data_IF_163603394868
#
_entry.id   IF_163603394868
#
_cell.length_a   1.000
_cell.length_b   1.000
_cell.length_c   1.000
_cell.angle_alpha   90.00
_cell.angle_beta   90.00
_cell.angle_gamma   90.00
#
_symmetry.space_group_name_H-M   'P 1'
#
loop_
_entity.id
_entity.type
_entity.pdbx_description
1 polymer ?
#
# COMPACT_ATOMS: atom_id res chain seq x y z
N UNK A 1 12.92 -9.19 9.04
CA UNK A 1 13.15 -8.91 7.68
C UNK A 1 11.67 -8.32 6.42
N UNK A 2 11.79 -7.17 6.09
CA UNK A 2 10.66 -7.09 5.52
C UNK A 2 10.17 -7.65 4.10
N UNK A 3 11.15 -8.15 3.08
CA UNK A 3 11.50 -8.66 2.30
C UNK A 3 11.63 -10.17 3.16
N UNK A 4 11.19 -11.57 3.06
CA UNK A 4 11.47 -12.93 3.51
C UNK A 4 12.14 -13.47 2.52
N UNK A 5 11.90 -13.60 1.53
CA UNK A 5 12.04 -14.35 0.09
C UNK A 5 12.17 -13.53 -1.06
N UNK A 6 13.35 -13.53 -1.62
CA UNK A 6 13.52 -13.13 -3.08
C UNK A 6 13.21 -13.86 -4.27
N UNK A 7 13.19 -14.48 -5.15
CA UNK A 7 13.42 -15.27 -5.83
C UNK A 7 12.76 -15.40 -7.64
N UNK A 8 13.08 -15.95 -8.69
CA UNK A 8 13.30 -16.28 -10.05
C UNK A 8 11.48 -15.96 -10.31
N UNK A 9 10.59 -16.11 -9.54
CA UNK A 9 9.05 -16.71 -9.55
C UNK A 9 8.80 -15.38 -8.89
N UNK A 10 9.52 -14.38 -7.96
CA UNK A 10 8.60 -13.50 -7.27
C UNK A 10 9.10 -13.05 -6.29
N UNK A 11 8.15 -12.79 -4.70
CA UNK A 11 8.44 -12.21 -3.94
C UNK A 11 7.82 -12.86 -2.40
N UNK A 12 7.74 -13.41 -1.08
CA UNK A 12 7.35 -13.20 -0.18
C UNK A 12 7.61 -12.24 0.34
N UNK A 13 6.48 -11.16 0.85
CA UNK A 13 6.97 -10.00 2.22
C UNK A 13 6.02 -10.04 3.03
N UNK A 14 6.91 -9.49 4.24
CA UNK A 14 6.07 -9.43 5.46
C UNK A 14 5.58 -7.88 5.45
N UNK A 15 4.81 -7.24 4.99
CA UNK A 15 3.86 -6.27 5.01
C UNK A 15 4.16 -6.11 6.12
N UNK A 16 3.88 -6.34 7.69
CA UNK A 16 3.34 -5.68 9.05
C UNK A 16 4.94 -5.00 9.08
N UNK A 17 5.99 -5.94 9.37
CA UNK A 17 7.12 -5.87 9.36
C UNK A 17 7.80 -4.73 8.50
N UNK A 18 7.42 -4.51 7.03
CA UNK A 18 7.88 -3.44 6.31
C UNK A 18 7.57 -2.00 6.71
N UNK A 19 6.03 -1.95 7.11
CA UNK A 19 5.31 -1.02 7.83
C UNK A 19 6.06 -0.26 9.34
N UNK A 20 6.65 -1.13 10.52
CA UNK A 20 7.31 -1.00 11.38
C UNK A 20 8.44 -0.44 10.95
N UNK A 21 8.88 -1.09 10.11
CA UNK A 21 10.86 -0.49 9.74
C UNK A 21 10.67 0.92 9.32
N UNK A 22 9.61 1.21 9.08
CA UNK A 22 8.86 2.73 8.40
C UNK A 22 8.91 4.28 9.46
N UNK A 23 8.40 3.44 10.67
CA UNK A 23 8.43 4.28 11.90
C UNK A 23 9.14 4.20 13.10
N UNK A 24 10.36 3.60 13.11
CA UNK A 24 11.35 3.72 13.90
C UNK A 24 13.13 4.18 13.78
N UNK A 25 13.15 5.71 14.33
CA UNK A 25 12.30 5.81 15.64
C UNK A 25 11.41 6.97 15.35
N UNK A 26 10.36 6.86 15.82
CA UNK A 26 9.48 7.52 15.90
C UNK A 26 9.08 8.72 17.22
N UNK A 27 8.78 9.89 17.28
CA UNK A 27 9.04 11.18 18.23
C UNK A 27 7.42 12.20 18.48
N UNK A 28 7.34 12.79 19.17
CA UNK A 28 5.76 13.36 19.56
C UNK A 28 6.39 14.82 20.13
N UNK A 29 5.40 15.71 19.71
CA UNK A 29 5.63 17.02 19.89
C UNK A 29 4.72 17.55 21.21
N UNK A 30 4.94 17.60 22.35
CA UNK A 30 4.13 18.37 23.22
C UNK A 30 4.01 19.62 23.77
N UNK A 31 3.88 20.54 23.40
CA UNK A 31 3.82 21.50 24.13
C UNK A 31 5.28 22.36 24.17
N UNK A 32 6.27 22.38 23.23
CA UNK A 32 7.56 22.78 22.49
C UNK A 32 8.07 21.62 23.21
N UNK A 33 7.83 20.15 24.10
CA UNK A 33 8.71 19.23 24.10
C UNK A 33 8.47 17.95 23.57
N UNK A 34 9.91 17.37 23.10
CA UNK A 34 10.10 15.94 22.15
C UNK A 34 10.08 15.16 23.08
N UNK A 35 9.25 13.76 22.90
CA UNK A 35 9.58 12.68 23.27
C UNK A 35 9.67 11.68 22.32
N UNK A 36 10.64 10.66 22.58
CA UNK A 36 10.65 9.69 22.00
C UNK A 36 9.84 8.51 22.12
N UNK A 37 9.36 7.38 21.20
CA UNK A 37 8.14 6.80 21.15
C UNK A 37 8.70 5.37 20.49
N UNK A 38 8.24 4.17 20.63
CA UNK A 38 8.34 3.08 20.05
C UNK A 38 6.82 2.75 19.06
N UNK A 39 7.08 2.56 18.07
CA UNK A 39 5.77 2.71 16.87
C UNK A 39 5.53 1.38 16.34
N UNK A 40 4.75 0.93 16.73
CA UNK A 40 4.51 -0.47 15.66
C UNK A 40 3.37 -0.77 15.07
N UNK A 41 2.90 -0.94 13.91
CA UNK A 41 1.61 -1.36 13.42
C UNK A 41 1.29 -1.96 14.46
N UNK A 42 -0.05 -2.47 14.66
CA UNK A 42 -1.14 -3.44 15.14
C UNK A 42 -0.73 -4.94 14.01
N UNK A 43 -0.14 -6.11 14.36
CA UNK A 43 0.02 -7.16 13.94
C UNK A 43 -1.31 -7.48 13.89
N UNK A 44 -2.38 -7.40 14.42
CA UNK A 44 -3.72 -8.37 14.60
C UNK A 44 -4.31 -7.89 12.86
N UNK A 45 -3.90 -6.88 12.79
CA UNK A 45 -4.62 -6.73 11.22
C UNK A 45 -3.64 -6.87 9.65
N UNK A 46 -2.61 -8.06 10.52
CA UNK A 46 -2.11 -8.90 9.05
C UNK A 46 -2.15 -10.76 9.40
N UNK A 47 -3.36 -10.78 10.47
CA UNK A 47 -3.77 -11.90 10.71
C UNK A 47 -4.94 -12.93 10.33
N UNK A 48 -4.73 -13.50 9.03
CA UNK A 48 -5.61 -14.38 8.50
C UNK A 48 -5.48 -15.53 8.21
N UNK A 49 -5.90 -16.47 9.52
CA UNK A 49 -5.82 -17.46 9.91
C UNK A 49 -6.59 -18.57 9.23
N UNK A 50 -8.05 -18.51 8.43
CA UNK A 50 -8.83 -19.13 7.68
C UNK A 50 -9.07 -18.49 6.35
N UNK A 51 -9.51 -19.69 5.53
CA UNK A 51 -9.46 -18.87 4.35
C UNK A 51 -11.01 -18.30 4.50
N UNK A 52 -11.31 -17.55 4.01
CA UNK A 52 -12.49 -16.78 3.84
C UNK A 52 -14.12 -17.61 3.18
N UNK A 53 -13.31 -18.73 2.83
CA UNK A 53 -14.53 -20.00 2.50
C UNK A 53 -14.96 -20.70 3.48
N UNK A 54 -15.85 -20.66 3.55
CA UNK A 54 -16.91 -21.08 4.56
C UNK A 54 -17.70 -22.18 3.96
N UNK A 55 -17.38 -23.09 3.94
CA UNK A 55 -18.26 -25.10 3.20
C UNK A 55 -19.53 -24.79 3.46
N UNK A 56 -19.84 -24.11 4.88
CA UNK A 56 -21.66 -24.25 5.02
C UNK A 56 -22.76 -23.22 3.60
N UNK A 57 -21.72 -22.55 2.70
CA UNK A 57 -22.80 -21.90 2.01
C UNK A 57 -23.09 -23.02 0.80
N UNK A 58 -22.73 -24.50 0.98
CA UNK A 58 -23.48 -25.18 -0.12
C UNK A 58 -25.16 -25.19 0.61
N UNK A 59 -25.73 -24.49 0.18
CA UNK A 59 -27.14 -24.66 -0.08
C UNK A 59 -27.99 -25.21 -0.94
N UNK A 60 -28.65 -26.57 -0.44
CA UNK A 60 -29.35 -27.72 -0.85
C UNK A 60 -29.39 -28.03 -2.06
N UNK A 61 -28.09 -28.40 -2.72
CA UNK A 61 -28.62 -29.28 -4.36
C UNK A 61 -30.29 -30.35 -3.42
N UNK A 62 -30.95 -29.47 -3.91
CA UNK A 62 -32.18 -30.62 -3.66
C UNK A 62 -32.71 -31.28 -5.48
N UNK A 63 -32.69 -32.20 -5.68
CA UNK A 63 -33.01 -32.75 -6.95
C UNK A 63 -34.12 -32.79 -7.70
N UNK A 64 -34.57 -31.85 -8.40
CA UNK A 64 -35.99 -31.30 -8.71
C UNK A 64 -35.75 -30.63 -9.71
N UNK A 65 -36.60 -30.82 -10.96
CA UNK A 65 -37.25 -30.74 -11.95
C UNK A 65 -36.40 -29.57 -13.31
N UNK A 66 -35.79 -30.10 -14.34
CA UNK A 66 -35.83 -29.42 -15.37
C UNK A 66 -36.95 -28.66 -16.24
N UNK A 67 -36.63 -27.09 -15.43
CA UNK A 67 -37.34 -26.37 -16.37
C UNK A 67 -37.03 -25.29 -17.26
N UNK A 68 -36.66 -25.28 -18.24
CA UNK A 68 -35.86 -24.23 -18.98
C UNK A 68 -36.44 -22.75 -18.96
N UNK A 69 -35.98 -21.69 -18.08
CA UNK A 69 -36.24 -20.52 -18.35
C UNK A 69 -34.83 -19.77 -19.06
N UNK A 70 -35.28 -19.49 -20.07
CA UNK A 70 -34.41 -18.84 -20.83
C UNK A 70 -34.94 -17.20 -20.84
N UNK A 71 -33.63 -16.69 -19.47
CA UNK A 71 -33.29 -15.52 -19.52
C UNK A 71 -31.99 -14.74 -20.63
N UNK A 72 -32.66 -14.27 -21.68
CA UNK A 72 -31.89 -13.63 -22.71
C UNK A 72 -31.05 -12.76 -22.07
N UNK A 73 -29.69 -13.33 -21.90
CA UNK A 73 -28.54 -12.65 -21.88
C UNK A 73 -28.04 -11.60 -22.79
N UNK A 74 -27.77 -10.10 -22.45
CA UNK A 74 -27.15 -9.63 -23.64
C UNK A 74 -26.32 -9.74 -24.17
N UNK A 75 -25.88 -9.56 -25.24
CA UNK A 75 -24.56 -10.48 -26.12
C UNK A 75 -22.82 -9.83 -25.13
N UNK A 76 -23.06 -8.62 -24.66
CA UNK A 76 -21.70 -8.15 -24.08
C UNK A 76 -21.38 -9.03 -22.94
N UNK A 77 -22.17 -9.47 -22.75
CA UNK A 77 -21.95 -10.45 -21.34
C UNK A 77 -21.18 -11.66 -20.94
N UNK A 78 -21.29 -12.53 -22.18
CA UNK A 78 -21.34 -13.50 -23.00
C UNK A 78 -19.41 -13.16 -23.20
N UNK A 79 -19.19 -12.57 -23.53
CA UNK A 79 -17.83 -12.56 -24.05
C UNK A 79 -17.08 -12.02 -22.93
N UNK A 80 -17.38 -11.38 -22.32
CA UNK A 80 -16.87 -10.60 -21.05
C UNK A 80 -16.48 -12.05 -20.06
N UNK A 81 -17.51 -13.16 -19.38
CA UNK A 81 -17.08 -13.86 -18.93
C UNK A 81 -15.85 -14.83 -19.46
N UNK A 82 -16.35 -15.15 -20.57
CA UNK A 82 -15.31 -15.98 -21.59
C UNK A 82 -13.80 -15.61 -21.99
N UNK A 83 -13.76 -14.71 -21.92
CA UNK A 83 -12.37 -13.72 -21.72
C UNK A 83 -11.99 -13.69 -20.41
N UNK A 84 -12.71 -13.38 -19.33
CA UNK A 84 -12.24 -13.42 -18.04
C UNK A 84 -11.82 -15.11 -17.41
N UNK A 85 -12.33 -16.18 -18.06
CA UNK A 85 -11.72 -17.23 -17.62
C UNK A 85 -10.95 -17.58 -18.33
N UNK A 86 -10.36 -17.77 -20.12
CA UNK A 86 -9.61 -17.75 -20.75
C UNK A 86 -8.13 -17.15 -20.09
N UNK A 87 -8.21 -15.69 -20.00
CA UNK A 87 -7.18 -15.15 -18.53
C UNK A 87 -6.97 -15.68 -17.45
N UNK A 88 -7.81 -16.58 -16.81
CA UNK A 88 -7.90 -16.81 -15.58
C UNK A 88 -6.22 -18.17 -16.21
N UNK A 89 -7.47 -19.49 -16.65
CA UNK A 89 -6.67 -20.29 -16.97
C UNK A 89 -5.02 -20.39 -17.85
N UNK A 90 -4.73 -19.13 -18.06
CA UNK A 90 -3.62 -18.84 -18.86
C UNK A 90 -2.74 -18.55 -17.69
N UNK A 91 -2.70 -17.85 -16.64
CA UNK A 91 -2.24 -17.69 -15.45
C UNK A 91 -2.39 -18.65 -14.53
N UNK A 92 -3.15 -19.80 -14.10
CA UNK A 92 -3.73 -20.35 -13.28
C UNK A 92 -2.39 -21.60 -12.95
N UNK A 93 -1.31 -21.87 -13.83
CA UNK A 93 -0.81 -22.25 -13.55
C UNK A 93 0.66 -21.99 -12.54
N UNK A 94 0.67 -20.53 -13.22
CA UNK A 94 1.87 -19.50 -12.78
C UNK A 94 1.67 -19.52 -11.60
N UNK A 95 0.29 -18.58 -10.98
CA UNK A 95 0.00 -18.54 -9.87
C UNK A 95 0.02 -19.65 -8.58
N UNK A 96 -0.09 -20.87 -9.11
CA UNK A 96 -0.71 -22.03 -8.47
C UNK A 96 1.27 -22.37 -7.91
N UNK A 97 1.62 -22.83 -9.04
CA UNK A 97 3.13 -23.46 -8.51
C UNK A 97 4.01 -22.52 -8.22
N UNK A 98 4.28 -21.28 -8.34
CA UNK A 98 4.64 -20.06 -8.09
C UNK A 98 4.23 -20.12 -6.45
N UNK A 99 3.19 -19.67 -6.26
CA UNK A 99 2.54 -19.32 -4.11
C UNK A 99 3.35 -21.12 -3.64
N UNK A 100 3.29 -21.87 -4.38
CA UNK A 100 3.73 -23.09 -3.72
C UNK A 100 5.38 -23.35 -3.76
N UNK A 101 5.77 -23.06 -4.54
CA UNK A 101 7.32 -22.42 -4.60
C UNK A 101 7.68 -21.78 -3.27
N UNK A 102 7.39 -20.47 -3.44
CA UNK A 102 7.57 -19.24 -2.50
C UNK A 102 7.30 -19.53 -1.39
N UNK A 103 6.02 -19.98 -1.14
CA UNK A 103 5.49 -20.67 0.65
C UNK A 103 6.77 -21.98 1.01
N UNK A 104 6.67 -22.37 0.25
CA UNK A 104 7.84 -23.67 0.40
C UNK A 104 9.06 -23.29 0.87
N UNK A 105 9.31 -21.98 0.15
CA UNK A 105 10.62 -21.71 0.50
C UNK A 105 10.83 -20.07 1.54
N UNK A 106 9.54 -20.04 1.71
CA UNK A 106 9.26 -19.19 3.24
C UNK A 106 9.36 -19.53 4.62
N UNK A 107 8.60 -21.16 4.62
CA UNK A 107 8.26 -22.12 5.97
C UNK A 107 9.75 -22.50 6.84
N UNK A 108 10.65 -22.71 5.98
CA UNK A 108 11.95 -22.74 6.51
C UNK A 108 12.77 -21.53 7.03
N UNK A 109 12.12 -20.54 6.65
CA UNK A 109 12.80 -19.27 7.11
C UNK A 109 12.22 -18.58 8.17
N UNK A 110 11.12 -19.40 8.94
CA UNK A 110 10.01 -18.94 10.12
C UNK A 110 8.68 -18.51 9.68
N UNK A 111 8.85 -18.25 8.32
CA UNK A 111 7.59 -17.12 8.39
C UNK A 111 6.34 -18.30 7.40
N UNK A 112 5.16 -17.88 7.51
CA UNK A 112 3.72 -18.69 6.74
C UNK A 112 3.63 -20.13 8.01
N UNK A 113 4.30 -20.24 8.74
CA UNK A 113 4.42 -21.24 9.75
C UNK A 113 2.49 -21.43 10.52
N UNK A 114 2.00 -20.28 10.49
CA UNK A 114 0.88 -20.13 11.42
C UNK A 114 0.90 -19.38 12.87
N UNK A 115 2.32 -19.05 13.23
CA UNK A 115 2.31 -18.75 14.55
C UNK A 115 1.40 -17.86 14.82
N UNK A 116 1.02 -18.00 16.18
CA UNK A 116 -0.23 -17.09 16.73
C UNK A 116 0.64 -16.24 18.09
N UNK A 117 0.51 -14.94 17.21
CA UNK A 117 0.08 -14.09 18.76
C UNK A 117 -0.72 -13.43 18.39
N UNK A 118 -1.54 -14.23 19.60
CA UNK A 118 -2.90 -14.15 20.13
C UNK A 118 -3.46 -12.87 20.95
N UNK A 119 -2.77 -11.71 20.33
CA UNK A 119 -3.70 -10.68 20.57
C UNK A 119 -5.14 -10.64 19.95
N UNK A 120 -6.16 -10.74 20.99
CA UNK A 120 -7.73 -10.89 21.22
C UNK A 120 -8.30 -9.86 20.76
N UNK A 121 -7.35 -8.80 20.75
CA UNK A 121 -7.83 -7.25 21.05
C UNK A 121 -8.36 -6.85 19.52
N UNK A 122 -9.37 -6.66 19.62
CA UNK A 122 -10.64 -6.16 18.13
C UNK A 122 -9.75 -5.74 16.68
N UNK A 123 -10.51 -5.51 15.80
CA UNK A 123 -9.48 -4.92 14.49
C UNK A 123 -9.76 -3.24 15.11
N UNK A 124 -8.58 -3.01 15.25
CA UNK A 124 -8.94 -0.89 15.12
C UNK A 124 -9.82 -0.50 14.24
N UNK A 125 -11.37 0.05 14.62
CA UNK A 125 -12.12 0.67 13.99
C UNK A 125 -11.95 2.38 13.60
N UNK A 126 -11.62 2.78 12.72
CA UNK A 126 -11.70 4.21 12.80
C UNK A 126 -12.27 4.84 11.55
N UNK A 127 -13.46 5.96 11.93
CA UNK A 127 -14.61 6.65 10.88
C UNK A 127 -13.31 7.19 10.23
N UNK A 128 -13.42 7.19 9.06
CA UNK A 128 -12.58 8.14 8.29
C UNK A 128 -13.47 9.54 7.47
N UNK A 129 -13.40 10.48 7.96
CA UNK A 129 -14.02 11.77 7.51
C UNK A 129 -13.46 12.11 6.26
N UNK A 130 -12.01 12.00 5.99
CA UNK A 130 -10.61 12.50 5.14
C UNK A 130 -11.97 13.16 3.71
N UNK A 131 -11.71 11.91 3.25
CA UNK A 131 -12.90 11.77 1.86
C UNK A 131 -14.04 13.33 2.10
N UNK A 132 -14.58 13.00 2.70
CA UNK A 132 -16.12 14.50 3.21
C UNK A 132 -15.53 15.62 3.26
N UNK A 133 -13.88 15.71 3.31
CA UNK A 133 -13.16 16.79 4.13
C UNK A 133 -13.07 17.44 3.18
N UNK A 134 -12.05 16.48 2.18
CA UNK A 134 -12.09 16.31 0.59
C UNK A 134 -13.22 17.35 -0.37
N UNK A 135 -14.32 16.74 -0.40
CA UNK A 135 -15.71 16.86 -0.76
C UNK A 135 -15.95 18.53 -0.47
N UNK A 136 -15.97 18.94 0.82
CA UNK A 136 -16.47 20.21 1.24
C UNK A 136 -15.11 21.30 0.85
N UNK A 137 -14.15 20.91 0.64
CA UNK A 137 -12.87 21.66 0.37
C UNK A 137 -12.71 22.02 -1.45
N UNK A 138 -14.12 21.43 -2.19
CA UNK A 138 -13.93 21.57 -3.64
C UNK A 138 -14.36 23.21 -3.81
N UNK A 139 -15.29 23.76 -2.22
CA UNK A 139 -15.97 24.87 -2.77
C UNK A 139 -14.92 26.22 -1.90
N UNK A 140 -14.01 26.01 -1.91
CA UNK A 140 -13.23 26.48 -0.96
C UNK A 140 -12.68 26.98 -2.63
N UNK A 141 -12.18 29.30 -2.43
CA UNK A 141 -11.83 29.61 -3.60
C UNK A 141 -10.48 29.37 -3.86
N UNK A 142 -10.29 28.90 -5.26
CA UNK A 142 -8.55 28.63 -6.15
C UNK A 142 -8.48 29.71 -6.18
N UNK A 143 -7.13 29.71 -4.64
CA UNK A 143 -6.34 31.33 -4.90
C UNK A 143 -6.07 31.61 -6.07
N UNK A 144 -5.96 32.63 -7.06
CA UNK A 144 -5.45 33.00 -8.07
C UNK A 144 -3.95 32.61 -7.81
N UNK A 145 -3.71 32.19 -8.90
CA UNK A 145 -2.69 31.59 -9.43
C UNK A 145 -0.82 32.72 -9.55
N UNK A 146 -1.44 34.01 -8.99
CA UNK A 146 -0.23 34.77 -9.05
C UNK A 146 0.33 35.23 -7.44
N UNK A 147 0.09 34.47 -6.61
CA UNK A 147 0.69 35.12 -5.40
C UNK A 147 1.25 33.85 -4.38
N UNK A 148 0.85 32.61 -5.01
CA UNK A 148 1.29 31.72 -4.33
C UNK A 148 2.60 31.33 -4.49
N UNK A 149 3.60 31.53 -3.17
CA UNK A 149 4.83 31.14 -3.23
C UNK A 149 4.92 29.43 -3.51
N UNK A 150 5.88 29.11 -4.68
CA UNK A 150 6.04 27.79 -5.11
C UNK A 150 6.52 26.94 -4.21
N UNK A 151 5.98 26.61 -2.94
CA UNK A 151 6.20 25.81 -1.93
C UNK A 151 5.35 24.60 -1.26
N UNK A 152 5.35 23.66 -0.93
CA UNK A 152 5.49 22.61 -0.02
C UNK A 152 5.46 23.16 1.55
N UNK A 153 4.78 22.77 2.20
CA UNK A 153 4.90 23.27 3.53
C UNK A 153 5.76 22.28 4.52
N UNK A 154 5.82 22.39 5.58
CA UNK A 154 6.66 21.43 6.32
C UNK A 154 5.56 21.33 7.19
N UNK A 155 5.53 20.25 7.90
CA UNK A 155 4.79 19.24 8.57
C UNK A 155 4.70 19.82 10.14
N UNK A 156 5.92 19.90 10.43
CA UNK A 156 6.34 20.78 11.51
C UNK A 156 7.37 22.21 11.18
N UNK A 157 7.00 23.26 11.90
CA UNK A 157 8.63 24.36 11.72
C UNK A 157 9.69 24.50 12.56
N UNK A 158 10.44 24.88 11.65
CA UNK A 158 12.13 25.40 12.89
C UNK A 158 11.78 24.89 13.98
N UNK A 159 10.99 25.41 14.82
CA UNK A 159 10.40 25.66 15.99
C UNK A 159 10.16 24.54 16.89
N UNK A 160 9.59 23.50 15.85
CA UNK A 160 9.02 22.30 16.60
C UNK A 160 7.34 22.50 16.94
N UNK A 161 6.99 24.10 16.34
CA UNK A 161 5.58 24.33 16.30
C UNK A 161 4.66 23.88 15.28
N UNK A 162 3.51 23.05 15.69
CA UNK A 162 2.80 22.85 15.12
C UNK A 162 1.54 24.06 14.26
N UNK A 163 2.38 24.60 13.22
CA UNK A 163 1.12 25.79 12.84
C UNK A 163 0.04 24.55 11.94
N UNK A 164 -0.79 26.03 11.69
CA UNK A 164 -2.23 25.34 11.37
C UNK A 164 -1.53 25.00 9.54
N UNK A 165 -1.70 23.74 9.67
CA UNK A 165 -1.19 22.87 8.03
C UNK A 165 -2.39 23.33 7.36
N UNK A 166 -2.53 23.63 6.07
CA UNK A 166 -3.10 23.90 4.87
C UNK A 166 -2.90 22.41 4.12
N UNK A 167 -3.48 21.48 4.35
CA UNK A 167 -3.88 20.10 3.83
C UNK A 167 -4.47 20.47 2.39
N UNK A 168 -5.31 20.98 1.96
CA UNK A 168 -5.89 20.41 0.94
C UNK A 168 -4.93 21.30 -0.43
N UNK A 169 -4.99 22.63 -0.31
CA UNK A 169 -4.21 23.97 -0.94
C UNK A 169 -2.61 23.15 -1.62
N UNK A 170 -2.05 22.80 -0.16
CA UNK A 170 -0.73 23.35 -0.37
C UNK A 170 0.15 20.89 -0.18
N UNK A 171 1.44 20.93 -0.76
CA UNK A 171 2.07 19.71 -0.33
C UNK A 171 2.65 19.84 0.64
N UNK A 172 2.53 18.69 2.21
CA UNK A 172 3.06 18.64 3.22
C UNK A 172 4.20 17.66 3.09
N UNK A 173 5.63 18.31 4.16
CA UNK A 173 6.13 17.38 3.83
C UNK A 173 6.72 17.05 5.63
N UNK A 174 7.11 15.84 5.79
CA UNK A 174 7.78 15.45 6.65
C UNK A 174 9.44 15.51 6.13
N UNK A 175 10.15 16.67 6.53
CA UNK A 175 11.62 16.33 6.15
C UNK A 175 12.65 15.41 7.27
N UNK A 176 11.92 14.90 8.93
CA UNK A 176 12.79 14.32 9.11
C UNK A 176 13.47 13.29 8.81
N UNK A 177 14.35 12.47 9.46
CA UNK A 177 15.11 11.23 9.25
C UNK A 177 13.92 10.69 10.23
N UNK A 178 13.10 11.32 11.30
CA UNK A 178 12.20 10.03 11.79
C UNK A 178 10.53 10.04 11.86
N UNK A 179 9.90 9.47 12.38
CA UNK A 179 8.18 9.33 12.13
C UNK A 179 8.16 10.47 13.34
N UNK A 180 6.77 11.24 12.76
CA UNK A 180 5.90 12.58 13.91
C UNK A 180 4.97 12.07 14.34
N UNK A 181 4.51 11.82 15.63
CA UNK A 181 3.11 12.27 15.88
C UNK A 181 2.41 13.59 15.82
N UNK A 182 1.69 14.02 14.90
CA UNK A 182 0.89 15.04 15.09
C UNK A 182 -0.69 15.34 14.69
N UNK A 183 -1.00 16.14 15.38
CA UNK A 183 -2.24 16.21 15.58
C UNK A 183 -2.75 17.34 14.28
N UNK A 184 -4.00 16.52 13.49
CA UNK A 184 -4.62 17.72 12.06
C UNK A 184 -5.86 17.25 12.52
N UNK A 185 -6.42 18.15 11.84
CA UNK A 185 -7.53 18.13 12.03
C UNK A 185 -8.41 17.45 13.72
N UNK A 186 -7.91 17.62 14.49
CA UNK A 186 -8.32 17.20 15.54
C UNK A 186 -8.20 16.05 15.86
N UNK A 187 -7.16 15.04 15.55
CA UNK A 187 -7.08 13.31 15.51
C UNK A 187 -5.02 13.41 15.67
N UNK A 188 -4.71 12.55 16.18
CA UNK A 188 -3.43 12.21 16.13
C UNK A 188 -3.22 11.29 14.88
N UNK A 189 -2.19 11.97 14.48
CA UNK A 189 -1.91 10.71 13.10
C UNK A 189 -0.15 10.36 12.83
N UNK A 190 0.56 9.18 12.91
CA UNK A 190 1.87 9.35 12.80
C UNK A 190 2.04 9.73 11.23
N UNK A 191 3.13 10.25 10.97
CA UNK A 191 3.68 10.23 9.75
C UNK A 191 5.36 10.01 9.75
N UNK A 192 5.83 8.93 8.43
CA UNK A 192 6.86 8.37 8.41
C UNK A 192 7.84 9.56 7.56
N UNK A 193 8.98 9.09 8.21
CA UNK A 193 9.76 10.23 7.69
C UNK A 193 10.18 10.17 6.02
N UNK A 194 10.45 11.51 5.85
CA UNK A 194 11.08 12.00 4.55
C UNK A 194 9.74 11.38 3.16
N UNK A 195 8.70 11.59 3.98
CA UNK A 195 7.65 11.83 3.29
C UNK A 195 7.06 13.07 2.55
N UNK A 196 5.89 12.84 1.42
CA UNK A 196 5.28 14.06 1.14
C UNK A 196 3.75 13.73 0.66
N UNK A 197 2.72 14.74 0.98
CA UNK A 197 1.69 14.17 0.62
C UNK A 197 0.59 15.86 0.54
N UNK A 198 -0.19 15.40 -0.18
CA UNK A 198 -1.88 15.89 -0.77
C UNK A 198 -2.61 15.64 0.00
N UNK A 199 -3.78 16.13 0.36
CA UNK A 199 -4.74 15.61 0.60
C UNK A 199 -5.64 17.02 -0.02
N UNK A 200 -6.17 15.96 -1.04
CA UNK A 200 -7.18 16.57 -2.41
C UNK A 200 -7.90 15.42 -3.04
N UNK A 201 -8.94 16.28 -3.59
CA UNK A 201 -9.98 15.68 -4.82
C UNK A 201 -9.12 15.29 -6.16
N UNK A 202 -9.63 14.39 -7.17
CA UNK A 202 -8.90 14.55 -8.17
C UNK A 202 -9.11 16.06 -8.88
N UNK A 203 -10.65 16.83 -9.01
CA UNK A 203 -10.07 18.16 -9.30
C UNK A 203 -9.11 18.96 -9.11
N UNK A 204 -8.70 18.97 -7.78
CA UNK A 204 -7.40 20.12 -7.03
C UNK A 204 -6.74 19.07 -7.04
N UNK A 205 -5.66 18.45 -8.20
CA UNK A 205 -4.48 17.68 -8.19
C UNK A 205 -3.41 18.61 -8.49
N UNK A 206 -3.64 19.96 -8.67
CA UNK A 206 -2.90 21.04 -9.57
C UNK A 206 -1.47 21.78 -8.59
N UNK A 207 -1.73 21.28 -6.88
CA UNK A 207 -0.62 21.56 -6.60
C UNK A 207 0.59 20.55 -6.49
N UNK A 208 -0.01 19.55 -6.69
CA UNK A 208 0.86 18.04 -6.77
C UNK A 208 2.03 18.52 -8.32
N UNK A 209 1.41 19.18 -9.29
CA UNK A 209 2.00 19.30 -10.23
C UNK A 209 3.23 20.77 -10.11
N UNK A 210 2.40 21.85 -9.10
CA UNK A 210 2.68 23.17 -8.73
C UNK A 210 4.15 22.81 -7.93
N UNK A 211 4.00 21.33 -7.01
CA UNK A 211 5.48 20.85 -6.70
C UNK A 211 6.63 21.26 -7.33
N UNK A 212 6.36 21.01 -8.57
CA UNK A 212 7.29 20.51 -9.63
C UNK A 212 8.79 19.23 -9.74
N UNK A 213 8.48 18.42 -9.16
CA UNK A 213 8.87 17.03 -8.47
C UNK A 213 8.38 16.51 -9.71
N UNK A 214 9.45 15.58 -10.50
CA UNK A 214 9.00 14.80 -11.49
C UNK A 214 9.38 13.36 -10.72
N UNK A 215 8.94 12.30 -11.30
CA UNK A 215 8.90 10.84 -10.20
C UNK A 215 9.05 9.76 -11.33
N UNK A 216 10.32 9.20 -11.18
CA UNK A 216 10.61 7.57 -11.64
C UNK A 216 9.79 6.59 -10.99
N UNK A 217 8.82 6.52 -10.34
CA UNK A 217 8.15 5.49 -9.90
C UNK A 217 6.60 6.26 -10.23
N UNK A 218 5.69 5.74 -10.29
CA UNK A 218 4.47 6.23 -10.21
C UNK A 218 3.23 4.95 -9.83
N UNK A 219 3.07 4.60 -8.46
CA UNK A 219 2.08 3.52 -8.20
C UNK A 219 0.42 4.32 -7.66
N UNK A 220 -0.41 3.32 -8.02
CA UNK A 220 -1.91 4.12 -8.61
C UNK A 220 -2.84 2.87 -8.34
N UNK A 221 -3.68 3.25 -6.93
CA UNK A 221 -4.76 2.44 -6.63
C UNK A 221 -6.19 2.84 -7.21
N UNK A 222 -6.53 2.56 -8.24
CA UNK A 222 -7.63 3.74 -8.49
C UNK A 222 -8.98 3.47 -8.27
N UNK A 223 -10.20 4.10 -7.61
CA UNK A 223 -11.12 3.72 -7.25
C UNK A 223 -12.13 3.01 -7.57
N UNK A 224 -11.80 2.21 -8.49
CA UNK A 224 -12.55 1.25 -9.51
C UNK A 224 -13.96 0.70 -9.50
N UNK A 225 -14.49 1.54 -10.64
CA UNK A 225 -16.03 1.01 -10.50
C UNK A 225 -16.43 -0.57 -10.22
N UNK A 226 -17.09 -0.61 -8.80
CA UNK A 226 -17.77 -2.03 -8.57
C UNK A 226 -19.20 -1.84 -8.31
N UNK A 227 -19.74 -2.92 -8.57
CA UNK A 227 -21.53 -3.07 -7.85
C UNK A 227 -21.28 -3.04 -6.58
N UNK A 228 -20.24 -4.26 -5.94
CA UNK A 228 -20.75 -4.32 -4.73
C UNK A 228 -20.39 -2.58 -3.75
N UNK A 229 -19.13 -1.73 -4.17
CA UNK A 229 -18.82 -0.37 -3.88
C UNK A 229 -19.71 0.63 -3.54
N UNK A 230 -20.61 0.59 -5.28
CA UNK A 230 -21.85 0.83 -5.34
C UNK A 230 -22.78 1.35 -4.52
N UNK A 231 -23.17 -0.24 -3.66
CA UNK A 231 -23.93 -0.25 -2.82
C UNK A 231 -23.90 0.01 -1.36
N UNK A 232 -22.30 0.18 -1.11
CA UNK A 232 -21.97 0.24 0.24
C UNK A 232 -21.87 1.46 0.57
N UNK A 233 -21.58 2.91 -0.55
CA UNK A 233 -21.66 4.03 -0.32
C UNK A 233 -20.88 4.78 0.51
N UNK A 234 -19.82 3.72 0.47
CA UNK A 234 -18.43 3.64 1.28
C UNK A 234 -17.29 5.12 0.74
N UNK A 235 -17.53 4.90 -0.82
CA UNK A 235 -16.66 5.94 -1.64
C UNK A 235 -17.21 6.74 -2.93
N UNK A 236 -17.38 7.86 -3.55
CA UNK A 236 -17.67 7.91 -4.60
C UNK A 236 -16.80 7.21 -5.60
N UNK A 237 -17.52 6.58 -6.76
CA UNK A 237 -16.86 5.97 -7.72
C UNK A 237 -16.24 6.80 -9.10
N UNK A 238 -14.82 6.92 -9.26
CA UNK A 238 -14.43 7.79 -10.14
C UNK A 238 -14.67 6.84 -11.57
N UNK A 239 -15.60 7.46 -12.40
CA UNK A 239 -15.85 6.77 -13.98
C UNK A 239 -13.82 6.38 -14.21
N UNK A 240 -14.01 5.41 -14.93
CA UNK A 240 -12.72 5.33 -15.46
C UNK A 240 -12.20 6.47 -16.88
N UNK A 241 -13.17 6.94 -17.17
CA UNK A 241 -13.04 7.65 -18.33
C UNK A 241 -12.26 9.11 -17.43
N UNK A 242 -12.63 9.66 -15.98
CA UNK A 242 -12.06 10.52 -15.86
C UNK A 242 -10.93 10.45 -15.37
N UNK A 243 -10.14 9.21 -15.26
CA UNK A 243 -9.02 8.59 -14.77
C UNK A 243 -7.70 9.28 -16.36
N UNK A 244 -8.00 9.36 -17.47
CA UNK A 244 -7.26 10.25 -18.37
C UNK A 244 -7.11 11.52 -17.90
N UNK A 245 -7.83 11.90 -17.04
CA UNK A 245 -7.17 13.51 -16.40
C UNK A 245 -6.20 13.81 -16.05
N UNK A 246 -5.70 12.66 -15.23
CA UNK A 246 -5.02 12.57 -14.20
C UNK A 246 -3.11 13.10 -15.54
N UNK A 247 -2.41 14.62 -14.46
CA UNK A 247 -2.04 15.32 -15.60
C UNK A 247 -0.52 14.13 -15.34
N UNK A 248 -0.34 12.73 -15.73
CA UNK A 248 0.92 11.43 -15.62
C UNK A 248 2.18 12.26 -16.48
N UNK A 249 1.69 12.94 -17.42
CA UNK A 249 3.23 13.33 -18.47
C UNK A 249 3.36 13.98 -17.72
N UNK A 250 3.06 15.28 -17.47
CA UNK A 250 3.74 16.43 -15.74
C UNK A 250 4.79 15.73 -15.22
N UNK A 251 3.94 14.94 -14.60
CA UNK A 251 4.21 14.09 -13.03
C UNK A 251 5.40 12.71 -13.37
N UNK A 252 5.91 12.50 -14.68
CA UNK A 252 6.44 11.24 -14.71
C UNK A 252 7.71 12.00 -15.35
N UNK A 253 9.09 11.35 -14.99
CA UNK A 253 10.08 11.30 -15.19
C UNK A 253 10.15 10.51 -17.04
N UNK A 254 11.14 10.98 -17.62
CA UNK A 254 11.72 9.97 -18.45
C UNK A 254 12.06 8.52 -17.92
N UNK A 255 11.49 7.55 -18.53
CA UNK A 255 11.53 5.93 -17.88
C UNK A 255 10.64 5.98 -16.68
N UNK A 256 9.78 6.69 -16.35
CA UNK A 256 9.09 6.15 -15.18
C UNK A 256 8.61 5.28 -15.49
N UNK A 257 8.66 3.92 -13.95
CA UNK A 257 7.55 3.37 -13.94
C UNK A 257 6.69 3.25 -13.63
N UNK A 258 5.22 2.99 -14.40
CA UNK A 258 4.18 3.22 -13.79
C UNK A 258 3.28 1.88 -13.83
N UNK A 259 3.19 2.15 -12.04
CA UNK A 259 2.15 0.65 -11.89
C UNK A 259 0.91 0.90 -11.58
N UNK A 260 -0.11 -0.06 -12.49
CA UNK A 260 -1.31 0.64 -11.59
C UNK A 260 -2.54 -0.79 -11.17
N UNK A 261 -2.33 -0.74 -9.96
CA UNK A 261 -3.54 -2.13 -9.54
C UNK A 261 -4.65 -1.86 -10.03
N UNK A 262 -4.96 -3.26 -10.19
CA UNK A 262 -6.18 -3.55 -11.35
C UNK A 262 -6.85 -4.87 -11.21
N UNK A 263 -8.32 -4.60 -10.44
CA UNK A 263 -9.61 -6.07 -9.81
C UNK A 263 -9.20 -6.62 -11.13
N UNK A 264 -9.80 -7.81 -10.76
CA UNK A 264 -10.23 -8.71 -11.59
C UNK A 264 -10.82 -8.73 -12.60
N UNK A 265 -11.34 -7.64 -13.36
CA UNK A 265 -12.44 -7.87 -13.99
C UNK A 265 -11.70 -7.08 -15.47
N UNK A 266 -11.87 -8.43 -16.41
CA UNK A 266 -11.45 -7.66 -17.83
C UNK A 266 -11.64 -6.72 -18.76
N UNK A 267 -12.47 -5.46 -18.20
CA UNK A 267 -12.85 -4.09 -18.54
C UNK A 267 -12.09 -3.29 -18.21
N UNK A 268 -11.37 -3.66 -16.67
CA UNK A 268 -10.49 -2.37 -16.52
C UNK A 268 -9.28 -2.65 -16.61
N UNK A 269 -8.66 -3.96 -16.95
CA UNK A 269 -7.30 -4.76 -17.32
C UNK A 269 -7.40 -4.20 -18.78
N UNK A 270 -8.49 -4.82 -19.77
CA UNK A 270 -8.23 -3.89 -21.30
C UNK A 270 -8.17 -2.22 -21.10
N UNK A 271 -9.02 -1.33 -20.18
CA UNK A 271 -9.19 0.06 -20.65
C UNK A 271 -7.67 0.45 -19.42
N UNK A 272 -6.85 -0.08 -19.05
CA UNK A 272 -5.73 0.34 -18.43
C UNK A 272 -4.65 0.09 -19.64
N UNK A 273 -4.64 -1.06 -19.97
CA UNK A 273 -3.66 -1.31 -21.07
C UNK A 273 -3.84 -0.82 -22.59
N UNK A 274 -5.43 -0.59 -23.28
CA UNK A 274 -5.20 -0.43 -24.30
C UNK A 274 -5.93 1.12 -24.58
N UNK A 275 -6.27 1.74 -23.93
CA UNK A 275 -6.74 2.49 -23.71
C UNK A 275 -5.89 4.08 -22.46
N UNK A 276 -5.90 3.65 -21.40
CA UNK A 276 -5.24 4.89 -20.28
C UNK A 276 -3.63 5.02 -20.41
N UNK A 277 -3.44 3.81 -20.37
CA UNK A 277 -1.62 4.05 -20.67
C UNK A 277 -1.17 4.62 -22.49
N UNK A 278 -2.01 3.92 -23.31
CA UNK A 278 -1.77 4.72 -24.45
C UNK A 278 -1.91 5.85 -24.57
N UNK A 279 -3.00 6.52 -24.00
CA UNK A 279 -3.51 8.42 -23.79
C UNK A 279 -2.13 8.61 -23.09
N UNK A 280 -1.73 8.99 -22.16
CA UNK A 280 -0.83 9.07 -21.33
C UNK A 280 1.00 8.76 -22.48
N UNK A 281 1.08 7.94 -23.55
CA UNK A 281 2.26 7.53 -23.67
C UNK A 281 3.44 6.27 -22.63
N UNK A 282 2.73 5.92 -22.21
CA UNK A 282 3.21 4.74 -21.43
C UNK A 282 2.93 3.93 -22.04
N UNK A 283 3.87 2.85 -22.09
CA UNK A 283 4.07 1.53 -23.00
C UNK A 283 3.98 0.48 -21.74
N UNK A 284 2.85 -1.02 -22.24
CA UNK A 284 2.51 -1.65 -20.98
C UNK A 284 3.56 -2.69 -21.39
N UNK A 285 4.47 -3.09 -20.02
CA UNK A 285 5.89 -3.86 -20.15
C UNK A 285 5.71 -5.28 -19.66
N UNK A 286 4.57 -5.18 -18.55
CA UNK A 286 4.50 -6.37 -17.31
C UNK A 286 3.29 -6.82 -16.88
N UNK A 287 2.84 -7.74 -16.78
CA UNK A 287 1.63 -8.07 -15.85
C UNK A 287 2.30 -8.79 -14.45
N UNK A 288 2.32 -8.42 -13.31
CA UNK A 288 2.32 -9.38 -12.02
C UNK A 288 1.30 -9.50 -11.24
N UNK A 289 1.13 -10.41 -10.20
CA UNK A 289 0.31 -10.85 -9.27
C UNK A 289 0.76 -10.72 -8.09
N UNK A 290 -0.73 -9.66 -7.51
CA UNK A 290 -0.33 -10.26 -5.52
C UNK A 290 -1.32 -11.12 -5.29
N UNK A 291 -0.39 -12.33 -4.65
CA UNK A 291 -1.50 -13.21 -4.48
C UNK A 291 -1.44 -13.23 -2.77
N UNK A 292 -2.87 -13.31 -2.64
CA UNK A 292 -3.13 -13.61 -0.47
C UNK A 292 -3.53 -14.64 -0.49
N UNK A 293 -2.66 -14.72 0.77
CA UNK A 293 -2.37 -16.14 1.25
C UNK A 293 -2.35 -15.75 3.11
N UNK A 294 -2.81 -16.92 3.81
CA UNK A 294 -3.39 -16.88 5.05
C UNK A 294 -1.76 -17.43 5.74
N UNK A 295 -1.96 -17.01 7.45
CA UNK A 295 -0.62 -17.06 7.70
C UNK A 295 -0.06 -18.51 7.95
N UNK A 296 -0.82 -19.71 6.98
CA UNK A 296 -0.47 -20.90 6.40
C UNK A 296 -0.04 -21.13 5.95
N UNK A 297 0.45 -20.12 4.64
CA UNK A 297 0.39 -19.95 2.90
C UNK A 297 -0.62 -20.28 2.52
N UNK A 298 -1.30 -21.20 2.82
CA UNK A 298 -3.04 -21.24 1.87
C UNK A 298 -3.97 -19.97 1.07
N UNK A 299 -4.14 -20.26 0.23
CA UNK A 299 -4.60 -19.34 -0.49
C UNK A 299 -6.27 -18.44 0.18
N UNK A 300 -6.25 -17.14 0.45
CA UNK A 300 -7.41 -17.22 1.43
C UNK A 300 -8.21 -16.97 0.64
N UNK A 301 -8.71 -17.24 -0.34
CA UNK A 301 -9.87 -17.95 -1.78
C UNK A 301 -9.61 -18.97 -2.52
N UNK A 302 -10.36 -19.92 -2.93
CA UNK A 302 -9.76 -21.28 -3.58
C UNK A 302 -9.41 -20.20 -5.22
N UNK A 303 -8.69 -20.35 -5.84
CA UNK A 303 -8.00 -19.86 -7.22
C UNK A 303 -9.19 -20.24 -8.07
N UNK A 304 -9.73 -21.28 -8.57
CA UNK A 304 -11.06 -21.53 -9.22
C UNK A 304 -12.52 -20.54 -8.13
N UNK A 305 -12.66 -20.17 -7.70
CA UNK A 305 -13.78 -19.17 -7.08
C UNK A 305 -14.55 -18.43 -8.36
N UNK A 306 -15.44 -18.55 -8.76
CA UNK A 306 -16.04 -17.96 -9.37
C UNK A 306 -15.94 -15.78 -9.56
N UNK A 307 -16.26 -16.14 -7.84
CA UNK A 307 -16.72 -14.20 -7.76
C UNK A 307 -15.09 -13.75 -7.35
N UNK A 308 -14.56 -14.73 -6.42
CA UNK A 308 -13.51 -13.64 -5.88
C UNK A 308 -11.80 -14.56 -6.07
N UNK A 309 -11.17 -14.02 -6.57
CA UNK A 309 -9.95 -14.68 -6.73
C UNK A 309 -8.91 -14.29 -5.77
N UNK A 310 -7.61 -15.07 -5.11
CA UNK A 310 -6.89 -14.59 -3.98
C UNK A 310 -5.81 -14.12 -4.36
N UNK A 311 -5.63 -13.24 -5.77
CA UNK A 311 -4.84 -12.59 -6.57
C UNK A 311 -5.71 -10.89 -6.80
N UNK A 312 -4.76 -10.42 -7.56
CA UNK A 312 -4.75 -9.06 -7.51
C UNK A 312 -3.96 -8.60 -8.77
N UNK A 313 -4.45 -8.05 -10.06
CA UNK A 313 -3.00 -7.50 -10.99
C UNK A 313 -2.38 -6.52 -10.58
N UNK A 314 -1.29 -6.22 -11.00
CA UNK A 314 -0.37 -4.70 -11.28
C UNK A 314 0.02 -4.65 -12.78
N UNK A 315 -0.83 -4.02 -13.59
CA UNK A 315 -0.06 -3.27 -14.78
C UNK A 315 0.97 -2.82 -14.85
N UNK A 316 2.30 -2.90 -15.21
CA UNK A 316 3.16 -2.22 -15.21
C UNK A 316 3.54 -2.02 -16.35
N UNK A 317 4.17 -0.38 -16.53
CA UNK A 317 4.70 0.64 -17.76
C UNK A 317 5.51 1.58 -17.80
N UNK A 318 6.07 1.56 -18.89
CA UNK A 318 7.16 2.63 -18.75
C UNK A 318 6.91 3.69 -19.64
N UNK A 319 6.87 5.11 -19.03
CA UNK A 319 6.71 6.33 -19.85
C UNK A 319 7.83 6.87 -20.58
N UNK A 320 7.95 6.92 -21.88
CA UNK A 320 9.13 7.25 -22.81
C UNK A 320 10.59 6.53 -22.63
N UNK A 321 9.78 4.96 -22.95
CA UNK A 321 10.82 3.95 -22.95
C UNK A 321 11.99 4.25 -22.95
N UNK A 322 12.80 2.95 -22.13
CA UNK A 322 14.06 3.08 -21.91
C UNK A 322 14.27 1.14 -22.11
N UNK A 323 15.35 0.34 -22.20
CA UNK A 323 16.09 -0.85 -22.63
C UNK A 323 15.60 -1.65 -21.40
N UNK A 324 15.64 -0.89 -19.99
CA UNK A 324 15.29 -1.94 -19.04
C UNK A 324 14.59 -3.06 -18.95
N UNK A 325 14.46 -4.08 -18.81
CA UNK A 325 13.47 -5.18 -19.34
C UNK A 325 12.83 -5.33 -17.98
N UNK A 326 11.77 -5.59 -17.72
CA UNK A 326 10.88 -6.04 -16.90
C UNK A 326 9.76 -7.08 -17.04
N UNK A 327 10.50 -8.49 -16.29
CA UNK A 327 10.33 -9.82 -16.35
C UNK A 327 8.40 -10.04 -16.47
N UNK A 328 7.98 -10.80 -16.91
CA UNK A 328 6.83 -10.71 -16.90
C UNK A 328 6.04 -11.88 -15.84
N UNK A 329 4.89 -12.05 -15.30
CA UNK A 329 4.30 -12.61 -14.79
C UNK A 329 4.76 -13.46 -12.94
N UNK A 330 5.46 -12.31 -12.85
CA UNK A 330 6.22 -11.97 -11.27
C UNK A 330 5.12 -12.15 -10.03
N UNK A 331 5.54 -13.05 -9.25
CA UNK A 331 4.19 -12.93 -8.31
C UNK A 331 4.65 -12.22 -6.39
N UNK A 332 3.69 -11.49 -6.12
CA UNK A 332 4.20 -11.07 -4.44
C UNK A 332 3.29 -11.63 -3.84
N UNK A 333 3.76 -12.76 -2.97
CA UNK A 333 2.49 -13.33 -1.77
C UNK A 333 2.93 -12.65 -0.72
N UNK A 334 1.72 -12.60 0.20
CA UNK A 334 1.84 -11.80 1.24
C UNK A 334 0.37 -12.13 1.60
N UNK A 335 0.35 -12.54 3.34
CA UNK A 335 -0.76 -11.82 4.00
C UNK A 335 -1.32 -10.80 3.76
N UNK A 336 -3.30 -10.76 3.57
CA UNK A 336 -3.71 -9.47 3.38
C UNK A 336 -3.94 -8.66 4.48
N UNK A 337 -3.95 -7.60 4.44
CA UNK A 337 -4.74 -6.57 5.46
C UNK A 337 -6.04 -7.12 5.94
N UNK A 338 -6.21 -7.26 6.75
CA UNK A 338 -7.96 -7.03 7.52
C UNK A 338 -8.20 -5.79 7.35
N UNK A 339 -7.88 -4.54 7.04
CA UNK A 339 -8.21 -3.16 6.71
C UNK A 339 -8.09 -3.05 5.30
N UNK A 340 -9.20 -2.81 4.60
CA UNK A 340 -10.05 -3.09 3.93
C UNK A 340 -8.96 -1.78 2.50
N UNK A 341 -8.77 -2.76 1.60
CA UNK A 341 -8.17 -2.32 0.20
C UNK A 341 -6.59 -1.31 1.15
N UNK A 342 -6.04 -2.01 1.37
CA UNK A 342 -4.75 -2.07 2.13
C UNK A 342 -3.77 -3.37 1.13
N UNK A 343 -3.10 -2.01 0.29
CA UNK A 343 -2.09 -3.49 -0.59
C UNK A 343 -0.90 -3.60 0.15
N UNK A 344 0.08 -4.36 -0.17
CA UNK A 344 1.18 -4.13 0.42
C UNK A 344 1.92 -3.41 -0.40
N UNK A 345 2.90 -2.77 0.88
CA UNK A 345 3.90 -1.90 -0.52
C UNK A 345 4.73 -2.43 -1.15
N UNK A 346 4.61 -1.76 -2.10
CA UNK A 346 5.84 -2.06 -3.77
C UNK A 346 7.35 -1.26 -3.01
N UNK A 347 7.63 -0.82 -2.62
CA UNK A 347 9.07 0.05 -2.48
C UNK A 347 10.13 -0.78 -2.63
N UNK A 348 10.29 -2.02 -2.16
CA UNK A 348 11.40 -2.93 -1.75
C UNK A 348 11.36 -4.31 -3.39
N UNK A 349 10.36 -3.95 -3.82
CA UNK A 349 9.99 -4.73 -4.93
C UNK A 349 10.11 -4.40 -6.11
N UNK A 350 10.29 -2.99 -6.24
CA UNK A 350 10.49 -2.09 -7.70
C UNK A 350 11.69 -1.53 -7.35
N UNK A 351 12.07 -1.37 -6.15
CA UNK A 351 13.55 -1.12 -6.26
C UNK A 351 14.66 -1.22 -7.33
N UNK A 352 14.66 -2.78 -7.72
CA UNK A 352 15.26 -3.35 -8.69
C UNK A 352 15.46 -2.57 -9.64
N UNK A 353 14.18 -1.98 -10.74
CA UNK A 353 13.82 -1.65 -11.76
C UNK A 353 13.85 0.16 -11.62
N UNK A 354 14.08 0.96 -10.68
CA UNK A 354 13.98 2.09 -10.80
C UNK A 354 15.13 2.71 -9.78
N UNK A 355 16.00 2.22 -9.37
CA UNK A 355 17.45 2.39 -8.53
C UNK A 355 16.85 2.85 -6.92
N UNK A 356 17.93 3.01 -6.35
CA UNK A 356 17.86 3.48 -4.77
C UNK A 356 17.71 4.86 -4.00
N UNK A 357 18.09 5.89 -5.39
CA UNK A 357 17.42 6.98 -4.50
C UNK A 357 16.42 7.74 -5.97
N UNK A 358 15.10 6.30 -6.35
CA UNK A 358 14.57 6.73 -7.37
C UNK A 358 13.45 7.90 -6.60
N UNK A 359 12.50 8.29 -6.99
CA UNK A 359 11.67 9.27 -6.22
C UNK A 359 9.91 9.21 -6.99
N UNK A 360 9.61 8.68 -6.27
CA UNK A 360 8.46 7.54 -5.50
C UNK A 360 7.42 8.45 -5.66
N UNK A 361 6.46 8.31 -6.42
CA UNK A 361 4.40 8.78 -6.00
C UNK A 361 3.32 7.71 -6.02
N UNK A 362 2.50 8.23 -4.88
CA UNK A 362 1.57 6.57 -4.83
C UNK A 362 0.14 7.90 -5.04
N UNK A 363 -0.51 7.59 -5.88
CA UNK A 363 -1.72 7.85 -6.47
C UNK A 363 -2.86 7.48 -5.86
N UNK A 364 -3.97 8.32 -5.50
CA UNK A 364 -5.23 7.55 -4.86
C UNK A 364 -4.80 6.75 -3.41
N UNK A 365 -3.69 7.62 -3.08
CA UNK A 365 -3.21 6.59 -1.98
C UNK A 365 -4.11 6.64 -0.29
N UNK A 366 -3.46 5.43 0.30
CA UNK A 366 -4.54 5.56 1.88
C UNK A 366 -3.11 5.35 2.56
N UNK A 367 -2.14 5.29 2.58
CA UNK A 367 -0.80 5.30 3.35
C UNK A 367 -0.07 5.73 3.12
N UNK A 368 0.53 6.52 3.61
CA UNK A 368 2.03 7.24 3.85
C UNK A 368 3.30 5.86 3.34
N UNK A 369 4.28 6.28 2.84
CA UNK A 369 5.35 5.17 2.84
C UNK A 369 6.31 6.51 2.82
N UNK A 370 7.81 5.78 4.05
CA UNK A 370 8.65 6.59 3.73
C UNK A 370 9.42 6.79 2.49
N UNK A 371 10.41 8.30 2.39
CA UNK A 371 10.55 8.53 1.00
C UNK A 371 9.65 8.84 -0.31
N UNK A 372 8.35 8.59 -0.14
CA UNK A 372 7.78 8.52 -0.73
C UNK A 372 6.30 10.05 -0.57
N UNK A 373 6.56 10.76 -2.33
CA UNK A 373 5.31 11.37 -2.43
C UNK A 373 3.89 10.65 -1.95
N UNK A 374 2.88 10.98 -2.12
CA UNK A 374 1.46 10.47 -1.46
C UNK A 374 0.48 11.38 -2.04
N UNK A 375 -0.41 11.23 -3.14
CA UNK A 375 -1.85 12.18 -2.98
C UNK A 375 -3.09 11.25 -3.22
N UNK A 376 -3.75 11.71 -2.49
CA UNK A 376 -5.79 11.29 -2.32
C UNK A 376 -6.69 11.88 -1.46
N UNK A 377 -7.65 11.35 -1.59
CA UNK A 377 -8.86 11.90 -0.45
C UNK A 377 -8.61 11.05 0.63
N UNK A 378 -7.74 10.47 0.77
CA UNK A 378 -7.69 9.18 1.97
C UNK A 378 -6.13 9.40 2.60
N UNK A 379 -5.36 10.28 2.28
CA UNK A 379 -3.96 9.69 2.15
C UNK A 379 -3.41 9.47 3.43
N UNK A 380 -4.17 10.12 4.24
CA UNK A 380 -3.81 10.01 5.79
C UNK A 380 -4.56 8.61 6.53
N UNK A 381 -5.57 8.11 5.90
CA UNK A 381 -6.45 6.93 6.29
C UNK A 381 -5.34 5.88 7.30
N UNK A 382 -4.58 5.22 7.05
CA UNK A 382 -3.93 4.36 7.90
C UNK A 382 -2.74 5.04 8.86
N UNK A 383 -2.35 6.02 8.79
CA UNK A 383 -1.70 7.05 9.64
C UNK A 383 -2.39 7.43 11.15
N UNK A 384 -3.39 7.11 11.24
CA UNK A 384 -4.34 7.60 12.10
C UNK A 384 -3.49 6.72 13.74
N UNK A 385 -3.53 7.02 14.49
CA UNK A 385 -2.90 6.60 15.53
C UNK A 385 -3.09 5.23 15.83
N UNK A 386 -4.76 4.98 16.12
CA UNK A 386 -5.47 3.72 16.46
C UNK A 386 -4.96 2.81 15.66
N UNK A 387 -4.53 2.99 14.97
CA UNK A 387 -3.67 1.89 13.48
C UNK A 387 -2.38 1.45 14.29
N UNK A 388 -1.75 2.24 15.41
CA UNK A 388 -0.34 1.97 16.19
C UNK A 388 -0.64 1.33 17.32
N UNK A 389 0.40 0.77 17.85
CA UNK A 389 1.08 0.78 19.04
C UNK A 389 2.12 1.85 19.67
N UNK A 390 1.72 2.93 20.42
CA UNK A 390 2.89 4.01 21.03
C UNK A 390 2.85 3.85 22.47
N UNK A 391 4.18 3.49 22.08
CA UNK A 391 4.99 3.05 23.77
C UNK A 391 5.83 4.33 24.09
N UNK A 392 6.15 5.03 25.40
CA UNK A 392 7.35 5.62 25.53
C UNK A 392 8.85 5.29 25.56
N UNK A 393 9.48 5.48 24.87
CA UNK A 393 11.18 4.78 25.23
C UNK A 393 11.56 5.43 26.71
N UNK A 394 11.46 4.53 27.75
CA UNK A 394 12.12 4.92 28.96
C UNK A 394 13.63 5.23 28.72
N UNK A 395 14.53 6.32 28.69
CA UNK A 395 15.77 6.39 28.56
C UNK A 395 16.29 6.03 29.73
N UNK A 396 16.24 5.11 30.59
CA UNK A 396 16.73 4.42 31.81
C UNK A 396 17.10 3.23 31.51
N UNK A 397 16.36 2.64 30.38
CA UNK A 397 16.96 1.36 30.26
C UNK A 397 17.96 0.99 29.67
N UNK A 398 18.86 2.02 28.33
CA UNK A 398 19.47 1.92 27.53
C UNK A 398 21.07 1.83 28.85
N UNK A 399 20.94 2.27 29.85
CA UNK A 399 22.09 2.28 30.62
C UNK A 399 22.62 0.94 31.31
N UNK A 400 21.66 -0.06 31.78
CA UNK A 400 21.41 -1.18 31.85
C UNK A 400 22.85 -1.93 31.07
N UNK A 401 22.77 -1.89 29.96
CA UNK A 401 22.97 -2.60 28.73
C UNK A 401 24.58 -2.28 28.58
N UNK A 402 24.73 -0.98 28.21
CA UNK A 402 26.53 -0.96 28.17
C UNK A 402 26.99 -0.80 29.36
N UNK A 403 26.48 -0.90 31.01
CA UNK A 403 27.49 -1.61 31.87
C UNK A 403 27.60 -2.89 31.81
N UNK A 404 26.87 -3.76 31.69
CA UNK A 404 27.00 -4.94 31.37
C UNK A 404 28.00 -5.46 30.63
N UNK A 405 28.04 -4.56 29.25
CA UNK A 405 29.09 -4.90 28.42
C UNK A 405 30.82 -4.08 28.72
N UNK A 406 30.62 -3.53 29.36
CA UNK A 406 31.90 -2.88 29.93
C UNK A 406 32.17 -3.86 31.20
N UNK A 407 31.73 -4.78 32.31
CA UNK A 407 31.95 -5.51 33.53
C UNK A 407 32.70 -6.41 32.99
N UNK A 408 32.60 -7.05 31.78
CA UNK A 408 32.81 -8.19 31.21
C UNK A 408 34.25 -8.06 30.20
N UNK A 409 34.88 -7.35 30.10
CA UNK A 409 36.14 -7.00 29.18
C UNK A 409 36.69 -6.41 30.67
N UNK A 410 36.33 -6.48 31.83
CA UNK A 410 37.61 -5.64 32.64
C UNK A 410 38.59 -7.08 33.31
N UNK A 411 37.56 -8.15 33.01
CA UNK A 411 38.02 -9.34 34.26
C UNK A 411 38.61 -10.05 33.69
N UNK A 412 39.28 -10.04 32.27
CA UNK A 412 40.34 -11.06 31.77
C UNK A 412 41.69 -10.66 31.10
N UNK A 413 42.35 -10.20 32.53
CA UNK A 413 43.78 -10.05 32.28
C UNK A 413 44.14 -9.97 33.71
N UNK A 414 44.86 -11.00 34.19
CA UNK A 414 46.01 -11.44 35.23
C UNK A 414 45.77 -12.53 35.64
N UNK A 415 46.95 -13.55 35.53
CA UNK A 415 48.28 -13.64 35.61
C UNK A 415 48.83 -15.00 35.43
N UNK A 416 50.59 -15.03 35.18
CA UNK A 416 50.77 -16.48 34.99
C UNK A 416 51.51 -17.54 35.83
N UNK A 417 51.63 -18.37 35.82
CA UNK A 417 52.79 -19.32 36.32
C UNK A 417 53.42 -19.68 37.52
N UNK A 418 53.87 -21.09 37.92
CA UNK A 418 54.73 -21.54 38.97
C UNK A 418 53.70 -22.57 39.45
N UNK A 419 53.88 -23.82 39.38
CA UNK A 419 55.06 -25.11 39.51
C UNK A 419 55.14 -26.03 38.62
#
# INVERSE_FOLDING_TARGET
MSVVLHGSLGWVLDSCSLIDRGYSPCIRWRENQKSALKCSFKRQCFQVFKSYYNENNRADVDTGNTEVLKKTCKPSKVNAAAFSQVMHESIKSVILEGTKYLVDSAQPLGYLNGQTNVDKEPLPSQECNLAALCEMAKDLPLVEDEEQERGAQLLVGEDGCMSHVDLFSQVTENKADWATVVTVMGEEYVIPPHTAFLLSDFTRIQPLVHYGTRFDLIVMDPPWENKSVKRSRRYGSLPSSQLKRLPIPLLASPNCLVVTWVTNRPSHLRFVRDELYPHWGVEVVAEWFWVKVTTFGQFVFPLDSPHKKPYEVLVLGRYQTSEVPVEDQRLIVSVPSALHSQKPSLSEVLKPYIGADAKCLELFARSLQPGWTSWGNEVLKFQHVSYFNLTPVDEKAEAEDDCTAKEKQAQGFDSPGKT
#
